data_IF_913071994734
#
_entry.id   IF_913071994734
#
_cell.length_a   1.000
_cell.length_b   1.000
_cell.length_c   1.000
_cell.angle_alpha   90.00
_cell.angle_beta   90.00
_cell.angle_gamma   90.00
#
_symmetry.space_group_name_H-M   'P 1'
#
loop_
_entity.id
_entity.type
_entity.pdbx_description
1 polymer ?
#
# COMPACT_ATOMS: atom_id res chain seq x y z
N UNK A 1 -28.68 9.54 21.32
CA UNK A 1 -28.43 8.85 19.77
C UNK A 1 -26.82 9.09 19.71
N UNK A 2 -26.22 8.49 20.28
CA UNK A 2 -24.58 8.56 19.58
C UNK A 2 -24.66 7.79 18.21
N UNK A 3 -24.74 8.62 17.17
CA UNK A 3 -24.21 7.76 16.12
C UNK A 3 -22.84 7.61 15.79
N UNK A 4 -22.46 6.12 15.88
CA UNK A 4 -21.22 5.35 16.15
C UNK A 4 -20.47 6.42 14.19
N UNK A 5 -19.07 6.80 15.04
CA UNK A 5 -18.78 7.57 13.51
C UNK A 5 -17.54 6.06 12.58
N UNK A 6 -18.55 4.87 12.19
CA UNK A 6 -18.46 3.88 11.41
C UNK A 6 -18.67 3.92 9.92
N UNK A 7 -18.22 5.03 9.37
CA UNK A 7 -18.61 5.59 8.06
C UNK A 7 -17.07 4.67 6.98
N UNK A 8 -17.86 3.36 6.32
CA UNK A 8 -16.51 2.82 5.46
C UNK A 8 -16.00 4.11 4.57
N UNK A 9 -16.40 5.00 3.68
CA UNK A 9 -16.25 6.00 2.96
C UNK A 9 -14.85 6.70 3.54
N UNK A 10 -14.64 7.07 4.94
CA UNK A 10 -13.60 7.52 5.62
C UNK A 10 -12.41 7.22 5.37
N UNK A 11 -12.40 5.87 5.83
CA UNK A 11 -11.30 4.65 5.82
C UNK A 11 -10.67 4.94 4.58
N UNK A 12 -11.42 4.59 3.37
CA UNK A 12 -11.27 4.93 2.10
C UNK A 12 -10.55 5.70 1.55
N UNK A 13 -10.94 7.03 1.79
CA UNK A 13 -10.31 8.34 1.61
C UNK A 13 -8.80 8.55 2.00
N UNK A 14 -9.47 7.87 3.65
CA UNK A 14 -8.05 8.30 4.92
C UNK A 14 -6.39 7.37 3.43
N UNK A 15 -6.74 6.30 3.26
CA UNK A 15 -6.32 5.41 2.87
C UNK A 15 -5.30 5.69 1.27
N UNK A 16 -6.64 6.49 0.56
CA UNK A 16 -6.44 6.84 -0.71
C UNK A 16 -5.35 8.27 -0.56
N UNK A 17 -5.64 8.62 0.79
CA UNK A 17 -4.91 10.38 0.93
C UNK A 17 -3.36 9.53 1.14
N UNK A 18 -2.93 8.75 2.29
CA UNK A 18 -2.09 7.90 2.49
C UNK A 18 -1.37 7.30 1.33
N UNK A 19 -1.74 6.67 0.66
CA UNK A 19 -1.59 5.94 -0.66
C UNK A 19 -0.90 7.53 -1.68
N UNK A 20 -1.70 8.05 -1.97
CA UNK A 20 -1.36 9.61 -2.85
C UNK A 20 0.15 9.90 -2.06
N UNK A 21 0.36 10.49 -0.64
CA UNK A 21 1.40 10.51 0.44
C UNK A 21 2.44 9.56 0.54
N UNK A 22 2.09 8.54 0.23
CA UNK A 22 2.83 7.34 -0.18
C UNK A 22 3.56 7.20 -1.33
N UNK A 23 2.95 7.21 -2.25
CA UNK A 23 3.27 7.64 -3.66
C UNK A 23 4.24 8.50 -3.66
N UNK A 24 4.18 9.68 -3.97
CA UNK A 24 4.97 10.81 -3.46
C UNK A 24 6.01 10.66 -2.34
N UNK A 25 5.93 10.01 -1.53
CA UNK A 25 7.10 9.65 -0.52
C UNK A 25 7.89 8.58 -0.86
N UNK A 26 7.24 7.56 -1.36
CA UNK A 26 8.12 6.40 -2.20
C UNK A 26 8.56 6.48 -3.54
N UNK A 27 9.74 6.01 -2.79
CA UNK A 27 10.69 5.87 -4.25
C UNK A 27 10.23 4.90 -5.24
N UNK A 28 10.26 5.32 -6.67
CA UNK A 28 10.10 4.74 -7.66
C UNK A 28 10.45 2.77 -7.66
N UNK A 29 9.23 2.09 -8.22
CA UNK A 29 10.32 0.64 -7.75
C UNK A 29 11.11 0.55 -8.51
N UNK A 30 11.79 0.03 -7.65
CA UNK A 30 13.28 -0.04 -8.50
C UNK A 30 13.46 -1.58 -9.78
N UNK A 31 14.38 -1.33 -10.78
CA UNK A 31 14.14 -2.23 -11.71
C UNK A 31 14.05 -4.29 -10.68
N UNK A 32 14.61 -4.13 -9.89
CA UNK A 32 14.61 -5.51 -9.31
C UNK A 32 13.42 -5.58 -8.53
N UNK A 33 12.52 -4.82 -8.04
CA UNK A 33 11.28 -5.03 -7.50
C UNK A 33 10.49 -5.34 -8.26
N UNK A 34 9.87 -6.53 -7.20
CA UNK A 34 8.86 -7.47 -8.17
C UNK A 34 7.74 -6.37 -8.39
N UNK A 35 7.03 -6.76 -9.57
CA UNK A 35 5.78 -6.45 -10.29
C UNK A 35 4.40 -6.54 -9.61
N UNK A 36 4.48 -7.60 -8.90
CA UNK A 36 3.27 -8.14 -8.48
C UNK A 36 3.70 -8.94 -7.42
N UNK A 37 2.98 -8.78 -6.02
CA UNK A 37 3.20 -10.39 -5.05
C UNK A 37 1.42 -10.86 -4.95
N UNK A 38 1.41 -12.03 -5.01
CA UNK A 38 -0.17 -12.80 -4.99
C UNK A 38 -1.34 -11.54 -5.84
N UNK A 39 -2.37 -10.90 -4.98
CA UNK A 39 -3.33 -10.39 -6.13
C UNK A 39 -3.15 -8.71 -6.17
N UNK A 40 -1.66 -8.32 -5.71
CA UNK A 40 -1.34 -7.16 -5.62
C UNK A 40 -0.15 -6.32 -7.01
N UNK A 41 -0.54 -5.50 -7.36
CA UNK A 41 0.20 -4.85 -8.13
C UNK A 41 1.15 -3.70 -7.65
N UNK A 42 2.67 -4.09 -7.52
CA UNK A 42 3.16 -2.76 -6.81
C UNK A 42 3.72 -1.74 -7.42
N UNK A 43 3.20 -0.96 -6.80
CA UNK A 43 3.52 0.91 -7.10
C UNK A 43 4.67 1.40 -6.40
N UNK A 44 4.69 1.30 -5.72
CA UNK A 44 6.39 1.59 -5.32
C UNK A 44 6.80 0.74 -3.87
N UNK A 45 8.18 1.48 -3.50
CA UNK A 45 8.98 1.06 -2.41
C UNK A 45 8.43 2.12 -1.56
N UNK A 46 8.07 1.60 -0.63
CA UNK A 46 7.90 2.90 0.46
C UNK A 46 8.34 2.26 2.36
N UNK A 47 8.86 1.40 1.99
CA UNK A 47 10.53 1.40 3.38
C UNK A 47 11.06 -0.02 3.13
N UNK A 48 12.25 0.06 3.72
CA UNK A 48 13.13 -1.24 4.07
C UNK A 48 13.90 -1.17 5.23
N UNK A 49 14.13 -2.11 5.87
CA UNK A 49 14.80 -2.43 6.84
C UNK A 49 15.17 -4.24 7.04
N UNK A 50 15.47 -4.54 8.56
CA UNK A 50 16.16 -5.67 9.09
C UNK A 50 15.20 -6.89 8.45
N UNK A 51 13.87 -6.49 8.93
CA UNK A 51 13.12 -7.66 8.37
C UNK A 51 12.41 -7.54 7.18
N UNK A 52 12.49 -6.83 6.46
CA UNK A 52 12.36 -7.18 4.53
C UNK A 52 12.12 -5.25 4.35
N UNK A 53 10.86 -5.69 3.06
CA UNK A 53 10.16 -4.19 2.00
C UNK A 53 9.31 -4.25 2.59
N UNK A 54 9.21 -3.13 2.41
CA UNK A 54 7.32 -3.02 2.56
C UNK A 54 7.19 -1.83 1.02
N UNK A 55 5.93 -2.63 0.43
CA UNK A 55 5.62 -1.89 -1.08
C UNK A 55 4.11 -1.34 -1.01
N UNK A 56 3.99 0.24 -1.69
CA UNK A 56 2.63 0.29 -1.70
C UNK A 56 2.05 -0.81 -3.11
N UNK A 57 0.89 -1.06 -2.65
CA UNK A 57 0.25 -1.79 -3.75
C UNK A 57 -0.94 -1.80 -3.70
N UNK A 58 -1.66 -2.15 -5.57
CA UNK A 58 -2.56 -2.15 -5.51
C UNK A 58 -3.75 -3.39 -5.57
N UNK A 59 -4.65 -3.99 -5.10
CA UNK A 59 -4.98 -5.28 -5.85
C UNK A 59 -5.88 -4.92 -6.81
N UNK A 60 -5.52 -6.51 -7.58
CA UNK A 60 -5.51 -5.97 -9.45
C UNK A 60 -7.03 -5.96 -9.72
N UNK A 61 -8.30 -7.00 -8.82
CA UNK A 61 -9.55 -6.79 -9.21
C UNK A 61 -10.42 -5.55 -8.91
N UNK A 62 -10.12 -4.83 -7.36
CA UNK A 62 -10.87 -4.14 -7.15
C UNK A 62 -10.15 -2.74 -6.83
N UNK A 63 -8.98 -2.46 -6.72
CA UNK A 63 -8.08 -1.23 -6.74
C UNK A 63 -7.79 -1.01 -5.46
N UNK A 64 -8.09 -2.42 -4.21
CA UNK A 64 -7.99 -1.48 -3.02
C UNK A 64 -6.19 -1.38 -2.49
N UNK A 65 -6.08 -0.25 -2.20
CA UNK A 65 -4.69 -0.20 -1.72
C UNK A 65 -3.90 -0.79 -0.48
N UNK A 66 -2.94 -1.27 -0.71
CA UNK A 66 -2.39 -1.97 0.30
C UNK A 66 -1.07 -2.04 0.63
N UNK A 67 -0.71 -1.55 1.92
CA UNK A 67 0.91 -2.00 1.95
C UNK A 67 1.35 -3.68 2.44
N UNK A 68 2.11 -3.87 1.34
CA UNK A 68 2.42 -5.30 0.80
C UNK A 68 4.34 -5.43 1.97
N UNK A 69 3.79 -5.86 2.92
CA UNK A 69 5.77 -6.37 3.92
C UNK A 69 6.29 -8.03 3.39
N UNK A 70 7.12 -7.93 2.18
CA UNK A 70 8.15 -9.23 2.09
C UNK A 70 8.81 -9.69 2.92
N UNK A 71 9.37 -10.55 3.47
CA UNK A 71 10.09 -10.80 4.72
C UNK A 71 11.38 -11.27 3.74
N UNK A 72 12.82 -11.41 4.53
CA UNK A 72 13.91 -11.89 4.30
C UNK A 72 13.76 -12.91 4.80
N UNK A 73 14.12 -14.30 3.12
CA UNK A 73 14.47 -15.43 4.14
C UNK A 73 15.38 -15.98 5.23
#
# INVERSE_FOLDING_TARGET
>A
MSESPNNPDSALEAARAQARQARSRGHQRGPLDPERIGPYNIVARIGSGGMGIVYLAEHAEDGHVAAVKVLKP
#
